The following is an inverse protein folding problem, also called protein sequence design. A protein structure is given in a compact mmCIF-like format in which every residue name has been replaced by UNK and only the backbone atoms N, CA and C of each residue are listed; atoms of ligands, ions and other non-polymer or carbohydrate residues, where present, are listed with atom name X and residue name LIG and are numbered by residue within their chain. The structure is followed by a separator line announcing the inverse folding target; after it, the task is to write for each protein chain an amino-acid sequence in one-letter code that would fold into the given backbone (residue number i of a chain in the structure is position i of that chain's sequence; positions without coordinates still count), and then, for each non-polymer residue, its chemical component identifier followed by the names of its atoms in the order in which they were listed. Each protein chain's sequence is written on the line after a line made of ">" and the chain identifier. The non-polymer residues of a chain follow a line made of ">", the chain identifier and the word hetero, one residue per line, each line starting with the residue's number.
data_IF_020106992346
#
_entry.id   IF_020106992346
#
_cell.length_a   1.000
_cell.length_b   1.000
_cell.length_c   1.000
_cell.angle_alpha   90.00
_cell.angle_beta   90.00
_cell.angle_gamma   90.00
#
_symmetry.space_group_name_H-M   'P 1'
#
loop_
_entity.id
_entity.type
_entity.pdbx_description
1 polymer ?
#
# COMPACT_ATOMS: atom_id res chain seq x y z
N UNK A 1 7.27 29.28 16.30
CA UNK A 1 7.14 29.92 17.95
C UNK A 1 7.37 28.79 18.49
N UNK A 2 8.55 28.56 19.39
CA UNK A 2 8.31 27.39 20.17
C UNK A 2 7.58 27.53 21.69
N UNK A 3 6.25 26.92 21.46
CA UNK A 3 5.84 27.21 23.22
C UNK A 3 6.37 26.49 23.99
N UNK A 4 6.84 27.06 24.98
CA UNK A 4 7.80 26.69 26.34
C UNK A 4 6.23 26.08 27.02
N UNK A 5 6.91 25.09 27.45
CA UNK A 5 5.71 24.05 28.34
C UNK A 5 5.77 24.74 29.57
N UNK A 6 4.32 24.99 30.29
CA UNK A 6 4.34 25.74 31.17
C UNK A 6 3.25 24.47 31.83
N UNK A 7 3.44 24.36 33.61
CA UNK A 7 3.09 23.70 34.68
C UNK A 7 1.79 24.29 35.28
N UNK A 8 1.58 25.72 35.07
CA UNK A 8 1.32 26.33 35.70
C UNK A 8 1.95 26.69 37.35
N UNK A 9 0.90 27.29 38.43
CA UNK A 9 1.17 27.49 39.83
C UNK A 9 -0.33 26.98 41.14
N UNK A 10 -0.08 26.89 42.17
CA UNK A 10 -0.82 26.49 42.69
C UNK A 10 -0.63 27.51 43.85
N UNK A 11 -1.94 28.41 44.47
CA UNK A 11 -1.76 29.52 45.84
C UNK A 11 -3.15 29.01 45.92
N UNK A 12 -3.06 29.79 47.37
CA UNK A 12 -4.18 29.59 48.28
C UNK A 12 -4.80 31.23 48.37
N UNK A 13 -6.00 30.93 48.23
CA UNK A 13 -7.14 32.06 48.23
C UNK A 13 -8.13 31.89 48.98
N UNK A 14 -8.52 33.23 49.91
CA UNK A 14 -9.93 33.34 50.37
C UNK A 14 -10.76 33.38 49.66
N UNK A 15 -11.60 32.35 50.27
CA UNK A 15 -13.38 32.89 49.39
C UNK A 15 -14.87 32.26 50.01
N UNK A 16 -15.35 32.44 49.92
CA UNK A 16 -16.90 32.66 50.69
C UNK A 16 -17.27 31.24 51.53
N UNK A 17 -16.22 30.09 51.25
CA UNK A 17 -16.30 29.03 51.32
C UNK A 17 -15.34 28.44 52.46
N UNK A 18 -14.37 29.43 52.42
CA UNK A 18 -12.79 28.97 53.29
C UNK A 18 -11.91 29.40 52.23
N UNK A 19 -10.67 29.12 52.75
CA UNK A 19 -9.24 28.36 52.24
C UNK A 19 -9.30 27.59 50.96
N UNK A 20 -9.01 28.13 50.07
CA UNK A 20 -8.94 27.05 48.53
C UNK A 20 -7.73 27.05 48.04
N UNK A 21 -7.34 26.01 47.61
CA UNK A 21 -6.39 25.69 46.30
C UNK A 21 -6.94 26.06 44.96
N UNK A 22 -5.79 27.40 44.32
CA UNK A 22 -6.46 27.89 43.22
C UNK A 22 -5.46 27.35 41.79
N UNK A 23 -5.40 26.95 41.02
CA UNK A 23 -4.55 26.81 39.74
C UNK A 23 -4.64 28.05 39.03
N UNK A 24 -3.40 28.60 38.86
CA UNK A 24 -2.93 29.92 38.01
C UNK A 24 -1.95 29.25 36.77
N UNK A 25 -2.69 29.94 35.53
CA UNK A 25 -1.88 29.46 34.47
C UNK A 25 -2.13 30.76 33.73
N UNK A 26 -1.56 30.53 32.51
CA UNK A 26 -1.50 31.77 31.53
C UNK A 26 -1.65 31.48 30.19
N UNK A 27 -2.85 31.95 29.21
CA UNK A 27 -3.21 31.85 28.03
C UNK A 27 -2.92 33.28 26.84
N UNK A 28 -2.85 32.89 25.78
CA UNK A 28 -2.67 34.01 25.31
C UNK A 28 -3.88 34.18 24.47
N UNK A 29 -4.80 35.62 24.87
CA UNK A 29 -5.85 35.76 23.95
C UNK A 29 -5.76 35.90 22.37
N UNK A 30 -7.17 35.59 21.58
CA UNK A 30 -6.93 35.38 20.34
C UNK A 30 -7.30 36.54 19.74
N UNK A 31 -8.43 37.31 20.03
CA UNK A 31 -8.22 38.95 19.95
C UNK A 31 -7.20 40.00 19.99
N UNK A 32 -6.62 39.70 20.67
CA UNK A 32 -5.33 41.34 21.02
C UNK A 32 -4.10 40.25 21.17
N UNK A 33 -3.61 39.39 20.84
CA UNK A 33 -2.03 38.27 21.36
C UNK A 33 -1.96 39.21 22.73
N UNK A 34 -2.58 39.27 23.61
CA UNK A 34 -1.94 39.43 25.38
C UNK A 34 -2.20 38.50 25.51
N UNK A 35 -1.50 38.09 26.68
CA UNK A 35 -0.97 37.28 28.11
C UNK A 35 -2.22 37.27 28.71
N UNK A 36 -2.81 36.41 28.98
CA UNK A 36 -3.61 36.76 30.48
C UNK A 36 -3.73 35.28 30.82
N UNK A 37 -3.71 36.19 32.22
CA UNK A 37 -4.15 35.34 33.56
C UNK A 37 -5.20 34.26 33.75
N UNK A 38 -5.11 33.21 33.71
CA UNK A 38 -6.65 32.27 34.10
C UNK A 38 -6.37 31.58 35.56
N UNK A 39 -7.81 31.42 36.26
CA UNK A 39 -7.33 30.37 37.53
C UNK A 39 -8.74 29.97 37.81
N UNK A 40 -8.49 28.70 38.45
CA UNK A 40 -9.45 27.38 38.28
C UNK A 40 -9.23 27.04 39.79
N UNK A 41 -10.10 26.95 40.88
CA UNK A 41 -10.26 26.40 42.03
C UNK A 41 -10.31 24.76 41.92
N UNK A 42 -9.61 24.39 42.79
CA UNK A 42 -9.13 22.89 42.65
C UNK A 42 -10.07 22.08 44.25
N UNK A 43 -10.37 23.06 44.96
CA UNK A 43 -10.66 22.58 46.10
C UNK A 43 -9.96 23.04 47.73
N UNK A 44 -11.23 22.90 48.42
CA UNK A 44 -10.65 23.51 50.01
C UNK A 44 -9.31 22.84 50.27
N UNK A 45 -8.35 24.04 51.20
CA UNK A 45 -7.44 23.84 51.55
C UNK A 45 -7.51 22.70 53.18
N UNK A 46 -8.42 22.26 53.68
CA UNK A 46 -8.83 21.44 54.59
C UNK A 46 -9.12 19.73 53.87
N UNK A 47 -9.22 19.95 52.52
CA UNK A 47 -9.30 18.45 51.99
C UNK A 47 -8.29 18.18 51.41
N UNK A 48 -7.65 19.17 51.03
CA UNK A 48 -5.96 18.39 50.88
C UNK A 48 -4.94 19.40 51.14
N UNK A 49 -4.55 18.69 52.11
CA UNK A 49 -3.74 18.71 53.62
C UNK A 49 -2.15 19.74 52.95
N UNK A 50 -1.98 19.49 52.17
CA UNK A 50 -0.62 19.80 50.88
C UNK A 50 -0.55 19.98 49.93
N UNK A 51 0.17 21.53 49.59
CA UNK A 51 0.76 21.58 47.89
C UNK A 51 0.63 20.33 46.74
N UNK A 52 1.35 19.32 47.38
CA UNK A 52 1.60 18.13 46.34
C UNK A 52 0.18 17.24 46.30
N UNK A 53 -0.68 17.11 47.11
CA UNK A 53 -2.05 16.44 47.01
C UNK A 53 -2.94 17.96 45.81
N UNK A 54 -2.99 18.93 46.37
CA UNK A 54 -3.92 19.69 45.50
C UNK A 54 -3.39 19.38 44.25
N UNK A 55 -2.00 19.36 43.56
CA UNK A 55 -1.41 18.56 42.68
C UNK A 55 -1.70 17.04 42.15
N UNK A 56 -1.93 16.75 42.81
CA UNK A 56 -2.85 14.82 42.43
C UNK A 56 -4.39 15.70 41.52
N UNK A 57 -4.80 16.04 42.58
CA UNK A 57 -6.21 16.47 42.14
C UNK A 57 -6.22 17.34 40.79
N UNK A 58 -5.02 18.08 40.75
CA UNK A 58 -5.34 18.58 39.11
C UNK A 58 -5.02 17.78 38.32
N UNK A 59 -3.71 16.44 38.55
CA UNK A 59 -3.94 15.65 37.60
C UNK A 59 -4.75 14.63 37.67
N UNK A 60 -5.49 14.39 38.59
CA UNK A 60 -6.84 13.59 38.46
C UNK A 60 -8.01 14.24 37.82
N UNK A 61 -7.94 15.78 37.58
CA UNK A 61 -8.74 16.11 36.51
C UNK A 61 -8.71 16.42 35.17
N UNK A 62 -7.21 15.84 35.04
CA UNK A 62 -6.86 16.05 33.77
C UNK A 62 -6.58 17.40 33.34
N UNK A 63 -6.13 18.71 33.93
CA UNK A 63 -6.35 20.17 33.85
C UNK A 63 -4.75 20.11 33.13
N UNK A 64 -5.47 19.94 31.88
CA UNK A 64 -3.87 20.29 30.87
C UNK A 64 -3.97 21.92 30.45
N UNK A 65 -2.75 22.53 31.06
CA UNK A 65 -2.33 23.89 31.00
C UNK A 65 -1.74 24.36 29.64
N UNK A 66 -1.21 23.10 29.08
CA UNK A 66 -0.17 23.36 27.80
C UNK A 66 -1.02 23.00 26.36
N UNK A 67 -2.28 22.02 26.15
CA UNK A 67 -3.31 22.20 25.52
C UNK A 67 -3.60 23.60 24.57
N UNK A 68 -2.98 23.66 23.15
CA UNK A 68 -3.26 24.35 22.49
C UNK A 68 -4.64 24.40 22.31
N UNK A 69 -5.71 25.48 22.42
CA UNK A 69 -6.81 25.69 22.38
C UNK A 69 -7.34 24.85 20.94
N UNK A 70 -7.77 23.46 20.90
CA UNK A 70 -7.99 22.35 20.24
C UNK A 70 -9.21 21.94 20.91
N UNK A 71 -9.54 22.51 21.95
CA UNK A 71 -10.06 21.73 23.06
C UNK A 71 -11.76 21.61 22.43
N UNK A 72 -12.43 20.42 22.05
CA UNK A 72 -13.46 19.78 21.74
C UNK A 72 -13.86 20.75 20.70
N UNK A 73 -13.49 21.39 19.39
CA UNK A 73 -14.09 21.80 18.18
C UNK A 73 -13.11 21.40 17.01
N UNK A 74 -11.82 20.56 16.82
CA UNK A 74 -11.26 20.03 15.90
C UNK A 74 -12.09 19.31 15.05
N UNK A 75 -12.59 19.34 14.02
CA UNK A 75 -13.28 18.42 13.03
C UNK A 75 -12.44 17.67 12.29
N UNK A 76 -13.06 16.18 12.17
CA UNK A 76 -12.01 15.71 11.30
C UNK A 76 -11.44 16.43 9.71
N UNK A 77 -11.97 17.03 9.31
CA UNK A 77 -11.45 17.57 8.39
C UNK A 77 -10.39 18.63 8.46
N UNK A 78 -10.30 20.04 9.76
CA UNK A 78 -8.87 20.24 9.49
C UNK A 78 -7.77 19.23 10.01
N UNK A 79 -8.12 18.08 11.12
CA UNK A 79 -7.04 17.10 10.97
C UNK A 79 -6.42 16.82 9.45
N UNK A 80 -6.96 16.39 9.10
CA UNK A 80 -7.05 15.77 7.33
C UNK A 80 -6.10 16.72 6.63
N UNK A 81 -6.75 18.24 6.64
CA UNK A 81 -5.84 19.49 5.81
C UNK A 81 -4.75 19.30 6.63
N UNK A 82 -4.29 19.35 8.29
CA UNK A 82 -2.96 19.58 8.54
C UNK A 82 -2.38 18.31 8.02
N UNK A 83 -2.80 16.87 7.83
CA UNK A 83 -2.31 15.94 7.54
C UNK A 83 -1.73 15.83 6.14
N UNK A 84 -2.60 16.45 4.74
CA UNK A 84 -2.03 16.45 4.11
C UNK A 84 -0.87 17.77 3.13
N UNK A 85 -1.41 18.65 4.35
CA UNK A 85 0.04 20.08 3.83
C UNK A 85 1.40 19.29 4.51
N UNK A 86 1.48 18.69 5.64
CA UNK A 86 2.28 18.10 6.19
C UNK A 86 3.33 17.34 5.74
N UNK A 87 2.22 15.74 5.47
CA UNK A 87 2.95 14.73 4.91
C UNK A 87 2.50 13.96 4.03
N UNK A 88 1.62 14.74 2.79
CA UNK A 88 1.30 14.34 1.83
C UNK A 88 1.91 15.54 0.63
N UNK A 89 3.07 15.95 0.87
CA UNK A 89 3.77 17.00 -0.05
C UNK A 89 4.83 15.94 -0.84
N UNK A 90 5.38 17.07 -1.97
CA UNK A 90 6.39 16.80 -2.50
C UNK A 90 7.65 15.85 -1.96
N UNK A 91 7.93 14.44 -2.70
CA UNK A 91 9.32 13.48 -1.88
C UNK A 91 10.29 14.76 -1.44
N UNK A 92 10.71 15.71 -1.93
CA UNK A 92 11.85 17.02 -2.11
C UNK A 92 11.48 17.29 -0.91
N UNK A 93 10.61 17.63 -0.39
CA UNK A 93 10.21 18.21 0.81
C UNK A 93 10.16 18.06 2.22
N UNK A 94 10.26 16.27 2.02
CA UNK A 94 9.61 15.72 3.17
C UNK A 94 11.20 14.69 3.85
N UNK A 95 11.13 14.88 5.05
CA UNK A 95 12.19 14.20 5.63
C UNK A 95 12.06 12.55 5.64
N UNK A 96 10.44 12.14 5.46
CA UNK A 96 9.95 10.68 5.48
C UNK A 96 9.42 10.74 3.72
N UNK A 97 10.01 10.73 2.88
CA UNK A 97 9.19 10.54 1.68
C UNK A 97 8.41 9.19 1.09
N UNK A 98 6.80 9.80 1.36
CA UNK A 98 5.79 9.36 0.18
C UNK A 98 6.09 8.86 -0.91
N UNK A 99 6.14 7.50 -1.63
CA UNK A 99 6.15 7.52 -3.05
C UNK A 99 4.69 8.25 -3.50
N UNK A 100 4.80 8.88 -4.92
CA UNK A 100 3.90 9.60 -5.06
C UNK A 100 2.65 8.97 -5.80
N UNK A 101 2.80 7.66 -5.85
CA UNK A 101 1.59 7.04 -5.64
C UNK A 101 0.45 6.76 -4.53
N UNK A 102 1.37 6.71 -3.51
CA UNK A 102 1.07 6.66 -2.36
C UNK A 102 0.53 8.06 -1.62
N UNK A 103 0.88 8.92 -2.17
CA UNK A 103 0.42 10.25 -2.06
C UNK A 103 -0.94 10.38 -2.51
N UNK A 104 -1.56 10.36 -3.97
CA UNK A 104 -1.99 10.46 -4.73
C UNK A 104 -3.10 9.42 -4.17
N UNK A 105 -3.01 8.19 -3.62
CA UNK A 105 -3.82 7.02 -3.26
C UNK A 105 -4.17 7.54 -1.88
N UNK A 106 -3.38 8.34 -1.09
CA UNK A 106 -4.50 8.92 0.21
C UNK A 106 -5.03 10.35 0.08
N UNK A 107 -4.72 10.52 -0.66
CA UNK A 107 -5.64 12.28 -1.08
C UNK A 107 -6.72 11.37 -1.77
N UNK A 108 -7.29 10.98 -2.74
CA UNK A 108 -8.27 10.20 -3.27
C UNK A 108 -8.91 9.62 -1.97
N UNK A 109 -8.65 9.15 -1.23
CA UNK A 109 -9.35 8.19 -0.16
C UNK A 109 -9.87 9.37 0.95
N UNK A 110 -8.87 10.20 1.44
CA UNK A 110 -9.70 11.51 1.82
C UNK A 110 -10.61 12.29 1.76
N UNK A 111 -10.64 12.65 0.26
CA UNK A 111 -11.30 13.69 -0.88
C UNK A 111 -12.62 13.23 -1.18
N UNK A 112 -12.71 11.96 -1.74
CA UNK A 112 -13.53 10.86 -2.00
C UNK A 112 -14.39 10.40 -1.46
N UNK A 113 -13.74 9.92 0.20
CA UNK A 113 -14.85 8.84 0.66
C UNK A 113 -14.65 9.69 2.52
N UNK A 114 -13.46 10.16 3.07
CA UNK A 114 -13.26 10.79 4.39
C UNK A 114 -13.76 11.87 4.95
N UNK A 115 -13.30 12.90 3.75
CA UNK A 115 -13.95 13.99 3.70
C UNK A 115 -15.62 14.35 3.68
N UNK A 116 -16.39 13.77 2.78
CA UNK A 116 -17.67 14.04 2.43
C UNK A 116 -18.26 13.47 3.76
N UNK A 117 -18.05 12.09 4.17
CA UNK A 117 -18.65 11.17 5.38
C UNK A 117 -18.18 11.88 7.09
N UNK A 118 -16.98 12.48 7.12
CA UNK A 118 -16.13 12.21 8.44
C UNK A 118 -16.15 13.55 8.58
N UNK A 119 -15.67 14.35 7.71
CA UNK A 119 -14.84 15.87 7.54
C UNK A 119 -15.65 17.34 8.73
N UNK A 120 -17.16 17.31 9.01
CA UNK A 120 -17.52 17.86 9.57
C UNK A 120 -17.99 17.51 10.93
N UNK A 121 -17.49 16.36 11.44
CA UNK A 121 -17.55 15.58 12.60
C UNK A 121 -16.67 15.94 13.44
N UNK A 122 -16.94 16.28 14.56
CA UNK A 122 -15.99 16.73 15.76
C UNK A 122 -15.19 15.45 15.91
N UNK A 123 -13.62 15.37 15.53
CA UNK A 123 -12.98 14.40 15.92
C UNK A 123 -12.48 13.39 16.88
N UNK A 124 -12.55 14.27 17.99
CA UNK A 124 -12.81 12.91 19.11
C UNK A 124 -13.80 12.62 19.41
N UNK A 125 -15.01 12.61 18.44
CA UNK A 125 -16.50 12.48 19.08
C UNK A 125 -17.07 11.35 18.14
N UNK A 126 -16.23 10.53 17.21
CA UNK A 126 -15.91 10.10 16.73
C UNK A 126 -16.10 8.36 16.71
N UNK A 127 -16.93 7.65 17.15
CA UNK A 127 -17.08 6.54 17.81
C UNK A 127 -16.72 4.94 16.92
N UNK A 128 -15.61 4.49 17.30
CA UNK A 128 -15.25 3.20 16.44
C UNK A 128 -16.50 2.67 15.88
N UNK A 129 -17.46 1.90 16.19
CA UNK A 129 -18.84 1.24 16.18
C UNK A 129 -19.29 2.12 14.59
N UNK A 130 -19.49 3.31 14.60
CA UNK A 130 -19.69 4.11 13.71
C UNK A 130 -19.32 3.49 12.54
N UNK A 131 -17.80 4.00 12.60
CA UNK A 131 -16.94 3.72 11.33
C UNK A 131 -16.87 2.16 10.95
N UNK A 132 -17.11 1.55 11.34
CA UNK A 132 -17.61 -0.06 11.14
C UNK A 132 -19.00 -0.45 10.78
N UNK A 133 -19.79 0.25 10.93
CA UNK A 133 -21.14 0.05 10.60
C UNK A 133 -20.95 0.74 9.08
N UNK A 134 -20.27 2.34 8.41
CA UNK A 134 -19.76 2.78 7.60
C UNK A 134 -19.29 2.00 6.92
N UNK A 135 -18.16 1.60 6.94
CA UNK A 135 -17.51 0.38 6.51
C UNK A 135 -18.04 -0.74 5.88
N UNK A 136 -18.94 -1.50 6.87
CA UNK A 136 -19.79 -2.71 6.23
C UNK A 136 -20.74 -1.86 5.53
N UNK A 137 -21.62 -1.16 5.53
CA UNK A 137 -22.73 -0.15 4.53
C UNK A 137 -22.30 -0.07 3.26
N UNK A 138 -20.82 0.53 3.06
CA UNK A 138 -20.03 0.73 1.45
C UNK A 138 -19.65 -1.05 1.30
N UNK A 139 -19.42 -1.38 2.02
CA UNK A 139 -19.21 -3.44 1.09
C UNK A 139 -20.22 -3.85 0.83
N UNK A 140 -21.51 -3.70 1.53
CA UNK A 140 -22.78 -3.88 1.15
C UNK A 140 -23.41 -2.82 0.04
N UNK A 141 -22.94 -2.02 -0.35
CA UNK A 141 -23.83 -1.18 -1.40
C UNK A 141 -23.25 -0.78 -2.82
N UNK A 142 -21.68 -0.52 -2.11
CA UNK A 142 -20.17 -0.64 -3.56
C UNK A 142 -19.86 -1.83 -4.41
N UNK A 143 -19.99 -3.02 -2.65
CA UNK A 143 -19.17 -3.94 -3.17
C UNK A 143 -17.66 -4.06 -2.96
N UNK A 144 -17.58 -2.92 -2.32
CA UNK A 144 -15.80 -2.65 -1.82
C UNK A 144 -15.49 -4.17 -1.34
N UNK A 145 -14.18 -4.20 -1.94
CA UNK A 145 -13.18 -5.57 -1.60
C UNK A 145 -12.79 -4.72 0.21
N UNK A 146 -12.03 -5.64 0.61
CA UNK A 146 -11.87 -5.56 2.34
C UNK A 146 -10.87 -4.86 1.97
N UNK A 147 -9.53 -4.97 1.55
CA UNK A 147 -8.56 -4.25 1.29
C UNK A 147 -8.48 -2.65 1.37
N UNK A 148 -9.50 -2.46 0.22
CA UNK A 148 -10.07 -0.95 0.11
C UNK A 148 -10.56 -0.50 1.02
N UNK A 149 -11.23 -1.24 1.91
CA UNK A 149 -11.74 -0.97 3.33
C UNK A 149 -11.21 -0.35 4.42
N UNK A 150 -10.10 -1.29 4.39
CA UNK A 150 -8.88 -1.63 5.31
C UNK A 150 -8.18 -0.30 5.35
N UNK A 151 -7.68 0.23 3.79
CA UNK A 151 -6.74 1.13 3.67
C UNK A 151 -7.83 2.62 3.82
N UNK A 152 -9.26 2.44 3.95
CA UNK A 152 -10.27 3.82 4.38
C UNK A 152 -9.28 3.82 5.61
N UNK A 153 -9.82 2.91 6.61
CA UNK A 153 -9.52 2.85 7.96
C UNK A 153 -8.12 3.23 8.41
N UNK A 154 -6.83 2.84 7.90
CA UNK A 154 -5.56 3.06 7.62
C UNK A 154 -4.75 4.25 7.52
N UNK A 155 -5.36 4.72 6.71
CA UNK A 155 -5.14 6.37 5.96
C UNK A 155 -6.00 7.25 7.33
N UNK A 156 -7.48 7.25 7.62
CA UNK A 156 -7.69 7.70 8.90
C UNK A 156 -7.35 7.63 9.93
N UNK A 157 -6.55 5.99 10.22
CA UNK A 157 -5.68 6.22 11.72
C UNK A 157 -4.30 7.21 11.53
N UNK A 158 -4.13 7.09 10.13
CA UNK A 158 -2.18 8.41 9.86
C UNK A 158 -3.15 9.67 10.40
N UNK A 159 -4.57 9.44 10.12
CA UNK A 159 -4.80 11.50 10.12
C UNK A 159 -4.59 11.63 11.49
N UNK A 160 -5.11 11.23 12.12
CA UNK A 160 -5.26 10.69 13.78
C UNK A 160 -3.82 10.68 14.55
N UNK A 161 -3.11 9.63 14.21
CA UNK A 161 -1.60 9.63 14.31
C UNK A 161 -0.94 10.56 13.93
N UNK A 162 -0.85 11.17 13.04
CA UNK A 162 -0.23 12.79 12.76
C UNK A 162 -0.46 13.84 13.54
N UNK A 163 -2.00 14.03 13.38
CA UNK A 163 -2.80 15.05 14.55
C UNK A 163 -1.96 15.32 16.54
N UNK A 164 -2.03 13.54 16.68
CA UNK A 164 -1.50 13.10 17.90
C UNK A 164 0.23 13.46 17.93
N UNK A 165 0.80 13.57 16.91
CA UNK A 165 2.13 13.97 17.03
C UNK A 165 2.48 15.37 16.99
N UNK A 166 1.75 16.22 16.16
CA UNK A 166 1.83 17.76 16.28
C UNK A 166 1.11 18.52 17.66
N UNK A 167 0.44 17.45 18.40
CA UNK A 167 -0.26 17.66 19.34
C UNK A 167 -1.48 18.58 19.19
N UNK A 168 -1.99 18.81 18.09
CA UNK A 168 -3.51 18.89 17.55
C UNK A 168 -4.59 18.24 18.40
N UNK A 169 -4.47 16.88 18.71
CA UNK A 169 -5.01 16.24 19.81
C UNK A 169 -4.46 15.11 21.15
N UNK A 170 -5.13 14.56 21.90
CA UNK A 170 -4.32 14.41 23.18
C UNK A 170 -3.58 13.23 22.54
N UNK A 171 -2.39 12.50 23.06
CA UNK A 171 -1.82 11.85 22.61
C UNK A 171 -1.89 10.74 23.26
N UNK A 172 -3.21 10.24 23.68
CA UNK A 172 -3.33 8.82 24.27
C UNK A 172 -3.77 7.60 23.50
N UNK A 173 -4.33 6.77 23.60
CA UNK A 173 -4.90 6.04 22.73
C UNK A 173 -6.16 5.62 22.66
N UNK A 174 -6.80 6.42 23.35
CA UNK A 174 -8.51 6.84 23.39
C UNK A 174 -8.63 8.04 22.44
N UNK A 175 -8.03 8.73 22.28
CA UNK A 175 -7.96 10.28 20.88
C UNK A 175 -7.94 9.37 19.67
N UNK A 176 -7.50 8.36 19.53
CA UNK A 176 -7.42 7.70 18.02
C UNK A 176 -8.81 6.41 17.90
N UNK A 177 -9.85 6.63 17.49
CA UNK A 177 -10.40 5.79 17.79
C UNK A 177 -10.68 4.52 16.66
N UNK A 178 -9.79 4.91 15.46
CA UNK A 178 -9.38 3.77 14.47
C UNK A 178 -8.34 2.45 15.37
N UNK A 179 -8.03 2.73 16.28
CA UNK A 179 -7.27 1.65 17.02
C UNK A 179 -8.20 0.67 17.22
N UNK A 180 -9.62 1.03 18.11
CA UNK A 180 -10.41 -0.26 18.04
C UNK A 180 -11.64 -0.70 16.93
N UNK A 181 -11.63 0.41 15.78
CA UNK A 181 -12.26 -0.53 14.57
C UNK A 181 -12.21 -1.98 14.14
N UNK A 182 -12.78 -2.57 13.70
CA UNK A 182 -12.21 -3.92 13.43
C UNK A 182 -13.05 -3.90 12.27
N UNK A 183 -12.00 -4.26 11.26
CA UNK A 183 -12.20 -4.20 10.10
C UNK A 183 -11.44 -5.52 9.20
N UNK A 184 -11.81 -6.25 8.16
CA UNK A 184 -11.08 -7.53 7.51
C UNK A 184 -10.15 -7.22 6.61
N UNK A 185 -8.88 -7.36 6.77
CA UNK A 185 -7.99 -7.39 5.75
C UNK A 185 -7.84 -8.17 4.76
N UNK A 186 -8.25 -9.63 4.87
CA UNK A 186 -7.90 -10.45 3.57
C UNK A 186 -8.54 -10.27 2.91
N UNK A 187 -7.96 -10.61 1.33
CA UNK A 187 -8.56 -10.28 -0.23
C UNK A 187 -9.13 -11.79 -0.44
N UNK A 188 -10.44 -11.32 -0.84
CA UNK A 188 -11.09 -12.62 -1.32
C UNK A 188 -10.73 -12.54 -3.10
N UNK A 189 -9.43 -11.56 -3.53
CA UNK A 189 -9.15 -11.99 -4.74
C UNK A 189 -7.71 -13.47 -5.06
N UNK A 190 -8.54 -13.79 -6.36
CA UNK A 190 -8.03 -15.19 -6.43
C UNK A 190 -7.43 -13.87 -8.29
N UNK A 191 -6.26 -14.78 -8.11
CA UNK A 191 -5.52 -14.04 -9.41
C UNK A 191 -5.48 -15.05 -10.59
N UNK A 192 -5.84 -15.23 -11.92
CA UNK A 192 -6.11 -15.76 -12.85
C UNK A 192 -4.81 -16.21 -13.54
N UNK A 193 -4.51 -17.47 -13.13
CA UNK A 193 -3.18 -18.12 -13.78
C UNK A 193 -3.21 -18.54 -15.55
N UNK A 194 -2.11 -17.77 -16.72
CA UNK A 194 -2.35 -18.30 -17.90
C UNK A 194 -1.55 -19.55 -17.71
N UNK A 195 -1.43 -20.94 -18.26
CA UNK A 195 -0.75 -21.61 -19.38
C UNK A 195 -0.06 -20.94 -19.94
N UNK A 196 1.05 -22.17 -20.23
CA UNK A 196 2.17 -21.25 -21.42
C UNK A 196 1.44 -21.19 -22.65
N UNK A 197 0.41 -22.07 -23.11
CA UNK A 197 -0.20 -22.24 -24.41
C UNK A 197 -1.05 -20.82 -24.34
N UNK A 198 -1.88 -20.40 -23.22
CA UNK A 198 -2.78 -19.59 -22.87
C UNK A 198 -1.97 -17.84 -23.39
N UNK A 199 -0.70 -18.07 -22.38
CA UNK A 199 -0.04 -16.84 -22.36
C UNK A 199 0.36 -16.84 -24.38
N UNK A 200 0.74 -17.87 -24.74
CA UNK A 200 1.43 -17.85 -26.11
C UNK A 200 0.05 -17.34 -27.13
N UNK A 201 -1.03 -17.74 -26.94
CA UNK A 201 -2.57 -17.60 -27.46
C UNK A 201 -2.56 -16.00 -27.40
N UNK A 202 -2.47 -15.34 -26.25
CA UNK A 202 -2.51 -13.75 -26.36
C UNK A 202 -1.25 -13.26 -26.95
N UNK A 203 -0.17 -13.61 -26.76
CA UNK A 203 0.79 -12.76 -27.81
C UNK A 203 0.57 -13.66 -28.99
N UNK A 204 0.10 -14.09 -29.62
CA UNK A 204 0.22 -14.39 -31.42
C UNK A 204 -1.18 -13.40 -31.73
N UNK A 205 -1.95 -12.63 -30.90
CA UNK A 205 -3.23 -11.77 -31.18
C UNK A 205 -2.64 -10.07 -31.03
N UNK A 206 -1.25 -10.00 -30.08
CA UNK A 206 -0.72 -9.14 -30.17
C UNK A 206 0.22 -8.16 -31.12
N UNK A 207 0.69 -7.07 -31.50
CA UNK A 207 1.20 -6.59 -32.32
C UNK A 207 2.09 -5.88 -31.85
N UNK A 208 3.31 -5.18 -32.62
CA UNK A 208 4.44 -4.70 -31.45
C UNK A 208 3.99 -3.18 -30.97
N UNK A 209 4.71 -2.22 -30.61
CA UNK A 209 5.33 -2.98 -28.84
C UNK A 209 4.65 -3.90 -28.03
N UNK A 210 3.30 -4.35 -27.72
CA UNK A 210 2.66 -4.69 -26.90
C UNK A 210 2.79 -5.94 -26.55
N UNK A 211 3.38 -6.76 -28.03
CA UNK A 211 3.94 -8.17 -27.84
C UNK A 211 4.93 -8.44 -27.37
N UNK A 212 5.93 -7.71 -27.64
CA UNK A 212 7.63 -7.86 -26.99
C UNK A 212 7.52 -7.09 -25.56
N UNK A 213 6.70 -6.31 -25.10
CA UNK A 213 6.15 -6.06 -23.71
C UNK A 213 5.64 -6.38 -22.93
N UNK A 214 4.58 -7.29 -23.20
CA UNK A 214 3.79 -8.09 -22.66
C UNK A 214 5.23 -9.79 -22.40
N UNK A 215 5.96 -10.44 -23.42
CA UNK A 215 6.70 -10.70 -23.70
C UNK A 215 7.84 -10.99 -22.64
N UNK A 216 8.08 -9.83 -22.46
CA UNK A 216 9.43 -8.96 -21.41
C UNK A 216 8.42 -9.17 -20.06
N UNK A 217 7.16 -9.19 -19.43
CA UNK A 217 6.81 -8.77 -18.16
C UNK A 217 6.43 -10.49 -17.58
N UNK A 218 5.62 -11.25 -18.67
CA UNK A 218 5.81 -12.72 -18.84
C UNK A 218 7.39 -13.70 -18.33
N UNK A 219 8.05 -12.88 -19.58
CA UNK A 219 9.37 -13.63 -19.02
C UNK A 219 10.36 -13.57 -18.29
N UNK A 220 10.20 -12.60 -17.50
CA UNK A 220 10.89 -11.65 -16.43
C UNK A 220 10.52 -11.83 -15.03
N UNK A 221 9.09 -11.85 -15.18
CA UNK A 221 8.03 -11.50 -14.13
C UNK A 221 8.32 -9.80 -13.69
N UNK A 222 8.70 -8.99 -14.52
CA UNK A 222 9.09 -7.55 -14.23
C UNK A 222 7.73 -6.68 -13.96
N UNK A 223 8.08 -5.83 -12.87
CA UNK A 223 6.10 -5.20 -12.97
C UNK A 223 6.08 -4.32 -14.31
N UNK A 224 4.52 -4.28 -14.39
CA UNK A 224 4.88 -3.18 -15.45
C UNK A 224 5.14 -2.24 -15.70
N UNK A 225 5.13 -1.36 -14.36
CA UNK A 225 5.73 -0.26 -14.23
C UNK A 225 7.08 -0.12 -13.94
N UNK A 226 8.07 -1.36 -13.55
CA UNK A 226 9.58 -1.00 -14.03
C UNK A 226 10.01 -1.78 -15.44
N UNK A 227 8.91 -2.26 -16.70
CA UNK A 227 8.93 -2.64 -18.01
C UNK A 227 8.97 -1.18 -18.73
N UNK A 228 7.76 -0.21 -18.66
CA UNK A 228 7.63 0.85 -19.04
C UNK A 228 8.59 1.94 -18.89
N UNK A 229 9.54 2.08 -17.38
CA UNK A 229 10.61 2.70 -16.72
C UNK A 229 11.70 2.36 -17.44
N UNK A 230 11.34 1.50 -18.57
CA UNK A 230 13.19 0.69 -19.18
C UNK A 230 13.10 2.17 -20.28
N UNK A 231 15.07 2.45 -20.48
CA UNK A 231 15.36 2.83 -21.49
C UNK A 231 16.51 1.89 -22.25
N UNK A 232 16.94 2.46 -23.44
CA UNK A 232 18.10 1.21 -23.95
C UNK A 232 18.74 1.26 -23.41
N UNK A 233 19.56 2.41 -22.96
CA UNK A 233 20.45 2.32 -21.94
C UNK A 233 20.57 0.77 -20.71
N UNK A 234 19.59 0.60 -20.41
CA UNK A 234 19.37 0.05 -19.78
C UNK A 234 19.54 -1.38 -19.60
N UNK A 235 19.45 -1.69 -21.61
CA UNK A 235 19.83 -3.32 -22.13
C UNK A 235 20.69 -3.54 -22.32
N UNK A 236 21.76 -4.55 -21.59
CA UNK A 236 22.78 -4.99 -22.45
C UNK A 236 22.55 -6.15 -22.75
N UNK A 237 22.56 -6.31 -24.14
CA UNK A 237 22.51 -7.48 -25.58
C UNK A 237 24.03 -8.24 -24.75
N UNK A 238 25.30 -7.94 -24.70
CA UNK A 238 26.10 -8.21 -24.58
C UNK A 238 26.61 -8.93 -23.46
N UNK A 239 25.83 -8.60 -22.46
CA UNK A 239 25.95 -9.03 -20.91
C UNK A 239 24.89 -9.54 -20.50
N UNK A 240 23.78 -9.88 -21.94
CA UNK A 240 22.55 -10.62 -21.32
C UNK A 240 21.69 -10.29 -20.29
N UNK A 241 21.66 -8.97 -20.09
CA UNK A 241 21.26 -8.61 -18.54
C UNK A 241 20.39 -7.21 -18.93
N UNK A 242 19.28 -6.46 -17.92
CA UNK A 242 18.95 -5.60 -18.15
C UNK A 242 18.95 -5.35 -16.54
N UNK A 243 18.88 -3.87 -15.97
CA UNK A 243 19.15 -2.97 -15.33
C UNK A 243 17.96 -2.52 -15.10
N UNK A 244 17.29 -2.43 -13.50
CA UNK A 244 15.76 -1.88 -13.52
C UNK A 244 16.60 -0.63 -12.75
N UNK A 245 16.47 0.35 -13.20
CA UNK A 245 16.89 1.45 -12.79
C UNK A 245 15.56 2.77 -11.89
N UNK A 246 14.61 2.66 -12.41
CA UNK A 246 13.76 3.77 -12.56
C UNK A 246 12.51 2.62 -12.95
N UNK A 247 11.15 3.60 -12.57
CA UNK A 247 9.96 3.09 -12.62
C UNK A 247 8.77 3.99 -13.25
N UNK A 248 7.98 3.70 -14.04
CA UNK A 248 7.13 4.59 -14.86
C UNK A 248 5.69 4.34 -14.32
N UNK A 249 5.21 5.42 -13.21
CA UNK A 249 3.76 5.46 -12.76
C UNK A 249 2.66 6.73 -13.15
N UNK A 250 1.86 6.67 -13.26
CA UNK A 250 0.86 8.00 -13.26
C UNK A 250 1.76 9.23 -14.10
N UNK A 251 2.41 8.84 -15.39
CA UNK A 251 3.15 10.09 -15.48
C UNK A 251 4.36 10.45 -14.88
N UNK A 252 4.76 9.77 -14.07
CA UNK A 252 6.12 9.95 -13.41
C UNK A 252 7.14 9.03 -13.20
N UNK A 253 8.32 9.49 -13.14
CA UNK A 253 9.58 8.95 -13.04
C UNK A 253 9.76 8.42 -11.56
N UNK A 254 9.61 7.37 -10.91
CA UNK A 254 10.02 6.61 -9.83
C UNK A 254 10.85 6.23 -9.77
N UNK A 255 11.45 5.64 -8.38
CA UNK A 255 12.88 4.21 -7.86
C UNK A 255 11.70 3.20 -7.86
N UNK A 256 12.30 1.99 -7.74
CA UNK A 256 12.24 0.66 -7.61
C UNK A 256 11.80 0.94 -6.04
N UNK A 257 10.88 -0.05 -5.37
CA UNK A 257 10.58 -0.07 -4.13
C UNK A 257 11.53 -0.39 -3.05
N UNK A 258 12.24 -1.58 -3.97
CA UNK A 258 13.25 -2.06 -2.47
C UNK A 258 14.54 -2.58 -3.33
N UNK A 259 15.57 -2.80 -2.24
CA UNK A 259 16.64 -3.19 -2.98
C UNK A 259 16.85 -4.54 -3.90
N UNK A 260 15.97 -5.61 -3.47
CA UNK A 260 15.71 -6.42 -4.30
C UNK A 260 15.00 -6.27 -5.74
N UNK A 261 14.30 -5.24 -5.58
CA UNK A 261 13.84 -4.30 -7.26
C UNK A 261 14.79 -4.00 -8.04
N UNK A 262 16.11 -3.25 -7.33
CA UNK A 262 16.81 -2.97 -8.21
C UNK A 262 17.65 -4.08 -8.78
N UNK A 263 17.75 -5.22 -8.62
CA UNK A 263 18.59 -6.09 -8.99
C UNK A 263 18.52 -6.28 -10.82
N UNK A 264 19.74 -6.69 -10.84
CA UNK A 264 19.95 -7.48 -12.64
C UNK A 264 18.47 -8.05 -12.73
N UNK A 265 17.94 -8.28 -14.19
CA UNK A 265 17.17 -9.33 -14.59
C UNK A 265 18.04 -9.80 -15.73
N UNK A 266 17.90 -10.95 -15.62
CA UNK A 266 18.63 -11.89 -16.96
C UNK A 266 18.09 -11.60 -17.98
N UNK A 267 18.52 -11.71 -19.13
CA UNK A 267 17.98 -11.22 -20.31
C UNK A 267 18.06 -12.69 -21.22
N UNK A 268 17.07 -13.58 -21.49
CA UNK A 268 17.51 -14.72 -22.20
C UNK A 268 17.33 -14.81 -23.89
N UNK A 269 18.15 -15.33 -24.61
CA UNK A 269 18.65 -15.16 -25.68
C UNK A 269 17.35 -15.10 -26.59
N UNK A 270 16.14 -16.03 -26.25
CA UNK A 270 14.90 -15.69 -27.19
C UNK A 270 14.35 -14.47 -27.05
N UNK A 271 14.31 -13.88 -25.66
CA UNK A 271 13.47 -12.64 -25.32
C UNK A 271 14.49 -11.47 -26.07
N UNK A 272 15.80 -11.88 -26.00
CA UNK A 272 16.70 -10.92 -25.99
C UNK A 272 16.59 -10.43 -27.77
N UNK A 273 16.22 -11.62 -28.86
CA UNK A 273 15.75 -11.42 -30.02
C UNK A 273 14.45 -10.57 -30.53
N UNK A 274 13.95 -10.99 -29.66
CA UNK A 274 12.51 -10.35 -30.00
C UNK A 274 12.81 -8.77 -29.18
N UNK A 275 13.45 -8.22 -27.91
CA UNK A 275 13.52 -6.90 -28.26
C UNK A 275 14.60 -6.09 -28.85
N UNK A 276 15.51 -6.72 -29.45
CA UNK A 276 16.06 -6.44 -30.48
C UNK A 276 15.79 -6.44 -31.98
N UNK A 277 14.86 -6.86 -32.24
CA UNK A 277 13.73 -6.86 -33.70
C UNK A 277 12.77 -5.47 -33.42
N UNK A 278 12.38 -5.14 -32.14
CA UNK A 278 11.74 -4.27 -31.55
C UNK A 278 12.44 -3.06 -31.81
N UNK A 279 13.75 -3.00 -30.94
CA UNK A 279 14.84 -2.31 -31.47
C UNK A 279 15.07 -1.32 -32.61
N UNK A 280 15.16 -2.14 -33.59
CA UNK A 280 15.18 -1.92 -35.10
C UNK A 280 14.13 -1.55 -35.90
N UNK A 281 13.01 -1.42 -35.20
CA UNK A 281 12.03 -1.15 -35.71
C UNK A 281 10.99 0.17 -34.76
N UNK A 282 10.97 0.38 -33.87
CA UNK A 282 11.05 1.60 -33.15
C UNK A 282 11.67 2.80 -33.98
N UNK A 283 10.67 4.26 -34.35
CA UNK A 283 11.77 5.37 -34.07
C UNK A 283 12.80 5.83 -32.77
N UNK A 284 12.27 5.10 -31.58
CA UNK A 284 13.30 5.44 -30.39
C UNK A 284 14.07 4.59 -30.03
N UNK A 285 15.00 4.88 -30.50
CA UNK A 285 16.30 3.64 -30.46
C UNK A 285 17.59 4.08 -29.72
N UNK A 286 17.75 5.06 -29.72
CA UNK A 286 18.80 5.94 -28.84
C UNK A 286 18.81 5.67 -27.33
N UNK A 287 19.97 5.04 -26.66
CA UNK A 287 20.23 4.92 -25.37
C UNK A 287 19.12 5.61 -24.33
N UNK A 288 19.05 7.15 -24.79
CA UNK A 288 18.23 7.75 -23.56
C UNK A 288 17.02 7.44 -24.19
N UNK A 289 16.73 6.91 -25.01
CA UNK A 289 14.87 6.32 -25.53
C UNK A 289 14.42 5.77 -25.04
N UNK A 290 13.16 5.72 -24.56
CA UNK A 290 12.10 4.12 -23.23
C UNK A 290 11.98 3.59 -24.60
N UNK A 291 12.20 2.22 -24.12
CA UNK A 291 11.97 0.76 -24.76
C UNK A 291 10.64 0.55 -25.29
N UNK A 292 9.86 1.16 -24.57
CA UNK A 292 8.01 1.22 -24.82
C UNK A 292 7.15 2.76 -25.10
N UNK A 293 7.78 3.33 -25.92
CA UNK A 293 7.54 5.20 -25.72
C UNK A 293 5.93 5.01 -26.33
N UNK A 294 5.79 6.15 -25.91
CA UNK A 294 4.37 6.72 -26.34
C UNK A 294 4.40 7.52 -28.27
N UNK A 295 3.85 6.44 -28.93
CA UNK A 295 4.02 7.60 -29.95
C UNK A 295 3.57 8.80 -30.04
N UNK A 296 1.91 8.85 -29.14
CA UNK A 296 1.13 9.79 -29.18
C UNK A 296 1.92 11.40 -28.79
N UNK A 297 2.97 10.96 -27.85
CA UNK A 297 3.82 11.90 -27.17
C UNK A 297 4.95 11.78 -27.76
N UNK A 298 5.16 11.63 -29.38
CA UNK A 298 6.45 11.33 -29.92
C UNK A 298 7.69 11.00 -28.93
N UNK A 299 7.89 9.74 -28.18
CA UNK A 299 8.78 9.48 -27.32
C UNK A 299 9.19 10.02 -26.24
N UNK A 300 8.93 11.21 -25.90
CA UNK A 300 8.68 11.69 -25.12
C UNK A 300 8.65 11.44 -23.57
N UNK A 301 7.21 10.19 -23.26
CA UNK A 301 7.19 9.62 -22.06
C UNK A 301 6.71 8.25 -22.58
N UNK A 302 6.66 7.43 -21.89
CA UNK A 302 6.59 5.99 -21.91
C UNK A 302 5.10 5.95 -22.19
N UNK A 303 4.33 4.66 -22.52
CA UNK A 303 2.91 4.14 -22.49
C UNK A 303 2.36 4.38 -21.26
N UNK A 304 0.96 4.41 -21.16
CA UNK A 304 -0.09 4.20 -19.81
C UNK A 304 -0.15 3.01 -19.71
N UNK A 305 -0.26 2.17 -18.78
CA UNK A 305 0.04 1.29 -18.09
C UNK A 305 -1.26 0.49 -18.01
N UNK A 306 -2.46 1.69 -17.51
CA UNK A 306 -3.91 0.83 -18.00
C UNK A 306 -4.65 1.06 -19.61
N UNK A 307 -3.73 2.15 -20.24
CA UNK A 307 -4.48 2.07 -21.64
C UNK A 307 -3.86 0.39 -22.10
N UNK A 308 -2.73 0.28 -21.87
CA UNK A 308 -2.27 -0.99 -22.40
C UNK A 308 -3.16 -2.19 -21.77
N UNK A 309 -3.54 -2.25 -20.76
CA UNK A 309 -4.33 -3.18 -20.24
C UNK A 309 -5.93 -3.23 -21.03
N UNK A 310 -6.44 -2.24 -21.22
CA UNK A 310 -7.80 -1.88 -21.75
C UNK A 310 -7.80 -2.22 -23.43
N UNK A 311 -6.94 -1.50 -24.14
CA UNK A 311 -6.92 -1.24 -24.94
C UNK A 311 -6.47 -2.15 -26.28
N UNK A 312 -5.60 -3.13 -25.32
CA UNK A 312 -4.38 -4.68 -26.26
C UNK A 312 -4.32 -5.42 -25.39
N UNK A 313 -4.15 -6.05 -24.23
CA UNK A 313 -4.08 -6.96 -23.09
C UNK A 313 -5.19 -7.38 -23.20
N UNK A 314 -6.59 -7.09 -22.84
CA UNK A 314 -7.47 -7.68 -22.35
C UNK A 314 -8.48 -7.90 -23.88
N UNK A 315 -8.40 -7.25 -24.58
CA UNK A 315 -8.99 -7.23 -26.18
C UNK A 315 -7.80 -8.63 -26.53
N UNK A 316 -6.89 -8.78 -26.70
CA UNK A 316 -6.15 -9.80 -27.12
C UNK A 316 -6.26 -11.67 -26.42
N UNK A 317 -6.89 -11.29 -25.09
CA UNK A 317 -7.26 -12.31 -23.92
C UNK A 317 -8.88 -12.73 -24.31
N UNK A 318 -9.17 -11.69 -24.89
CA UNK A 318 -10.98 -12.40 -25.41
C UNK A 318 -10.58 -12.70 -26.78
N UNK A 319 -10.16 -12.21 -27.79
CA UNK A 319 -9.96 -13.09 -28.77
C UNK A 319 -8.41 -14.39 -28.95
N UNK A 320 -8.27 -14.73 -27.60
CA UNK A 320 -7.55 -15.84 -27.84
C UNK A 320 -8.48 -16.88 -26.73
N UNK A 321 -9.74 -16.58 -26.15
CA UNK A 321 -10.72 -17.51 -26.03
C UNK A 321 -10.78 -17.47 -24.29
N UNK A 322 -10.12 -17.02 -23.96
CA UNK A 322 -9.22 -16.94 -21.89
C UNK A 322 -10.30 -16.08 -21.51
N UNK A 323 -10.60 -14.58 -21.96
CA UNK A 323 -11.75 -14.01 -21.00
C UNK A 323 -12.85 -14.01 -21.89
N UNK A 324 -14.30 -13.84 -21.32
CA UNK A 324 -15.58 -13.59 -21.59
C UNK A 324 -15.41 -12.76 -22.50
N UNK A 325 -16.44 -12.65 -23.48
CA UNK A 325 -16.71 -11.56 -24.44
C UNK A 325 -18.60 -11.69 -25.36
N UNK A 326 -19.14 -10.35 -25.28
CA UNK A 326 -20.18 -10.89 -26.32
C UNK A 326 -19.94 -9.80 -28.06
N UNK A 327 -20.84 -10.22 -28.34
CA UNK A 327 -20.99 -9.59 -29.85
C UNK A 327 -21.67 -8.23 -29.51
N UNK A 328 -21.61 -7.10 -30.04
CA UNK A 328 -22.27 -5.57 -30.04
C UNK A 328 -23.17 -5.65 -31.33
N UNK A 329 -23.83 -4.66 -31.31
CA UNK A 329 -24.88 -4.38 -32.48
C UNK A 329 -23.64 -4.47 -33.61
N UNK A 330 -22.78 -3.98 -33.82
CA UNK A 330 -22.03 -3.94 -34.45
C UNK A 330 -21.39 -5.20 -34.74
N UNK A 331 -21.43 -6.08 -34.07
CA UNK A 331 -20.02 -7.63 -34.46
C UNK A 331 -18.95 -7.74 -34.21
N UNK A 332 -18.75 -6.23 -33.40
CA UNK A 332 -17.40 -6.19 -32.49
C UNK A 332 -17.57 -7.42 -31.41
N UNK A 333 -16.41 -8.42 -30.65
CA UNK A 333 -16.12 -8.55 -29.51
C UNK A 333 -15.93 -7.63 -28.53
N UNK A 334 -17.00 -7.47 -27.58
CA UNK A 334 -16.39 -6.66 -25.78
C UNK A 334 -16.36 -7.64 -25.04
N UNK A 335 -15.17 -7.26 -24.36
CA UNK A 335 -14.96 -7.47 -23.05
C UNK A 335 -16.13 -7.52 -21.99
N UNK A 336 -16.68 -8.34 -21.78
CA UNK A 336 -17.66 -8.34 -20.25
C UNK A 336 -16.77 -9.54 -19.33
N UNK A 337 -15.94 -9.80 -19.21
CA UNK A 337 -15.41 -10.80 -18.08
C UNK A 337 -15.40 -10.15 -16.87
N UNK A 338 -15.76 -10.11 -15.67
CA UNK A 338 -15.68 -9.40 -14.46
C UNK A 338 -14.27 -9.75 -14.00
N UNK A 339 -13.57 -10.60 -14.21
CA UNK A 339 -12.35 -10.97 -13.62
C UNK A 339 -11.17 -9.94 -13.63
N UNK A 340 -10.43 -9.76 -12.88
CA UNK A 340 -9.49 -8.87 -13.06
C UNK A 340 -8.25 -9.60 -14.20
N UNK A 341 -7.75 -9.36 -15.02
CA UNK A 341 -6.99 -9.62 -16.08
C UNK A 341 -6.01 -8.01 -16.03
N UNK A 342 -4.61 -8.61 -16.50
CA UNK A 342 -3.43 -7.29 -16.46
C UNK A 342 -2.12 -7.95 -16.28
N UNK A 343 -1.30 -6.74 -16.65
CA UNK A 343 0.03 -7.36 -16.35
C UNK A 343 0.33 -7.68 -15.24
N UNK A 344 -0.39 -7.76 -14.12
CA UNK A 344 0.36 -8.41 -13.12
C UNK A 344 0.17 -9.99 -12.91
N UNK A 345 -1.01 -10.68 -13.32
CA UNK A 345 -1.45 -11.83 -13.90
C UNK A 345 -0.41 -12.78 -14.41
N UNK A 346 0.43 -11.95 -15.47
CA UNK A 346 1.67 -12.60 -15.90
C UNK A 346 2.77 -13.12 -14.93
N UNK A 347 2.98 -12.27 -14.17
CA UNK A 347 3.87 -12.44 -13.28
C UNK A 347 3.18 -13.75 -12.47
N UNK A 348 1.48 -13.33 -11.95
CA UNK A 348 1.51 -14.66 -11.02
C UNK A 348 1.58 -16.10 -11.93
N UNK A 349 1.29 -15.78 -13.39
CA UNK A 349 1.58 -17.19 -13.80
C UNK A 349 2.91 -17.58 -13.92
N UNK A 350 4.06 -16.69 -14.28
CA UNK A 350 5.23 -17.42 -14.31
C UNK A 350 5.55 -17.54 -12.73
N UNK A 351 5.17 -17.12 -11.41
CA UNK A 351 5.48 -17.19 -10.60
C UNK A 351 4.61 -18.74 -10.36
N UNK A 352 3.86 -19.19 -10.33
CA UNK A 352 2.75 -20.60 -10.38
C UNK A 352 3.86 -21.51 -11.41
N UNK A 353 4.01 -21.25 -12.66
CA UNK A 353 4.73 -22.37 -13.46
C UNK A 353 6.40 -22.70 -12.82
N UNK A 354 6.69 -21.73 -12.48
CA UNK A 354 7.98 -21.66 -11.86
C UNK A 354 7.91 -23.11 -10.59
N UNK A 355 6.91 -22.83 -9.72
CA UNK A 355 6.56 -23.73 -8.97
C UNK A 355 6.00 -25.04 -9.32
N UNK A 356 5.40 -25.21 -10.05
CA UNK A 356 4.66 -26.36 -10.69
C UNK A 356 5.82 -27.01 -11.46
N UNK A 357 7.08 -26.67 -12.13
CA UNK A 357 8.39 -27.30 -12.30
C UNK A 357 9.47 -27.40 -10.90
N UNK A 358 8.99 -27.47 -10.07
CA UNK A 358 9.72 -27.54 -8.49
C UNK A 358 11.27 -26.86 -8.22
N UNK A 359 10.91 -25.55 -9.19
CA UNK A 359 11.92 -24.27 -9.03
C UNK A 359 11.96 -24.73 -7.54
N UNK A 360 13.16 -24.45 -7.04
CA UNK A 360 13.72 -24.38 -5.63
C UNK A 360 13.04 -22.22 -4.91
N UNK A 361 12.47 -22.45 -4.00
CA UNK A 361 11.51 -21.08 -3.58
C UNK A 361 12.45 -20.13 -3.11
N UNK A 362 13.86 -20.35 -2.82
CA UNK A 362 14.95 -19.20 -3.22
C UNK A 362 14.88 -18.65 -4.23
N UNK A 363 15.08 -19.53 -5.09
CA UNK A 363 14.94 -18.97 -6.88
C UNK A 363 13.88 -18.47 -7.26
N UNK A 364 12.88 -18.70 -7.48
CA UNK A 364 11.71 -18.17 -7.71
C UNK A 364 11.55 -16.84 -6.77
N UNK A 365 12.20 -16.65 -5.17
CA UNK A 365 12.05 -15.51 -4.85
C UNK A 365 13.25 -14.31 -5.75
N UNK A 366 14.16 -14.85 -5.95
CA UNK A 366 15.61 -14.18 -6.73
C UNK A 366 14.52 -13.28 -7.70
N UNK A 367 14.64 -14.53 -8.47
CA UNK A 367 13.78 -14.19 -10.53
C UNK A 367 12.28 -13.16 -10.36
N UNK A 368 11.54 -13.62 -9.09
CA UNK A 368 10.71 -12.80 -9.29
C UNK A 368 11.03 -11.28 -8.15
N UNK A 369 11.70 -11.67 -7.63
CA UNK A 369 12.92 -9.95 -7.15
C UNK A 369 11.43 -9.58 -5.63
N UNK A 370 11.24 -10.89 -5.05
CA UNK A 370 9.63 -10.05 -4.23
C UNK A 370 11.02 -9.96 -2.41
N UNK A 371 10.86 -8.93 -1.90
CA UNK A 371 11.30 -8.56 -0.91
C UNK A 371 11.10 -9.25 0.60
N UNK A 372 9.47 -10.10 -0.03
CA UNK A 372 9.46 -10.68 1.53
C UNK A 372 8.91 -12.08 0.63
N UNK A 373 9.42 -12.93 1.29
CA UNK A 373 9.31 -14.71 1.00
C UNK A 373 8.05 -15.33 1.17
N UNK A 374 6.99 -14.44 1.77
CA UNK A 374 5.78 -14.75 2.17
C UNK A 374 4.75 -14.73 0.83
N UNK A 375 5.05 -13.80 -0.24
CA UNK A 375 4.72 -13.43 -1.16
C UNK A 375 4.62 -14.80 -2.10
N UNK A 376 6.21 -15.13 -1.97
CA UNK A 376 6.45 -16.42 -2.99
C UNK A 376 5.97 -17.77 -2.41
N UNK A 377 6.13 -17.81 -0.83
CA UNK A 377 5.68 -19.09 -0.21
C UNK A 377 4.60 -19.41 -0.54
N UNK A 378 3.08 -17.65 -0.76
CA UNK A 378 1.68 -18.50 -1.38
C UNK A 378 1.77 -18.98 -2.38
N UNK A 379 2.64 -18.43 -3.47
CA UNK A 379 2.74 -19.21 -4.88
C UNK A 379 2.42 -20.98 -4.61
N UNK A 380 3.09 -21.31 -3.54
CA UNK A 380 2.79 -22.59 -2.90
C UNK A 380 2.38 -23.42 -2.48
N UNK A 381 1.54 -22.13 -1.64
CA UNK A 381 0.52 -23.12 -0.82
C UNK A 381 -0.63 -23.75 -1.90
N UNK A 382 -1.22 -23.73 -3.36
CA UNK A 382 -1.76 -24.20 -4.22
C UNK A 382 -1.62 -25.70 -4.89
N UNK A 383 -0.05 -25.71 -4.73
CA UNK A 383 0.35 -27.22 -4.98
C UNK A 383 0.58 -28.05 -4.39
N UNK A 384 0.31 -28.27 -2.81
CA UNK A 384 0.80 -28.81 -1.22
C UNK A 384 -0.48 -30.28 -1.40
N UNK A 385 -1.13 -30.34 -2.29
CA UNK A 385 -2.26 -31.63 -1.85
C UNK A 385 -1.33 -32.95 -2.90
N UNK A 386 -1.06 -32.96 -3.29
CA UNK A 386 -0.33 -34.05 -4.20
C UNK A 386 0.85 -34.41 -3.58
N UNK A 387 1.56 -32.77 -3.43
CA UNK A 387 3.26 -33.35 -3.03
C UNK A 387 3.15 -33.46 -1.71
N UNK A 388 2.63 -33.15 -0.88
CA UNK A 388 2.02 -34.02 0.66
C UNK A 388 2.29 -35.73 0.56
N UNK A 389 1.67 -36.18 -0.16
CA UNK A 389 1.46 -37.32 -0.56
C UNK A 389 2.35 -38.24 -1.31
N UNK A 390 2.97 -37.39 -2.37
CA UNK A 390 4.35 -37.13 -2.50
C UNK A 390 5.72 -37.81 -2.10
N UNK A 391 5.47 -36.65 -0.93
CA UNK A 391 6.60 -36.38 0.00
C UNK A 391 6.54 -37.32 1.14
N UNK A 392 5.22 -37.55 1.99
CA UNK A 392 5.09 -38.56 2.82
C UNK A 392 5.60 -39.85 2.25
N UNK A 393 4.91 -40.39 1.02
CA UNK A 393 5.17 -41.65 0.51
C UNK A 393 6.90 -41.71 0.24
N UNK A 394 7.54 -40.73 -0.25
CA UNK A 394 8.97 -40.93 -0.39
C UNK A 394 9.72 -41.27 1.04
N UNK A 395 9.59 -40.28 2.16
CA UNK A 395 9.87 -40.37 3.46
C UNK A 395 9.42 -41.99 3.78
N UNK A 396 8.45 -42.67 3.17
CA UNK A 396 7.99 -43.66 3.96
C UNK A 396 9.39 -44.71 3.46
N UNK A 397 9.01 -44.60 2.24
CA UNK A 397 9.90 -45.72 1.39
C UNK A 397 11.27 -45.58 1.68
N UNK A 398 11.99 -44.50 1.74
CA UNK A 398 13.60 -44.28 2.41
C UNK A 398 13.47 -44.52 3.66
N UNK A 399 12.53 -44.57 4.97
CA UNK A 399 12.30 -45.63 6.09
C UNK A 399 12.24 -47.05 5.83
N UNK A 400 11.41 -47.40 5.34
CA UNK A 400 11.70 -49.09 4.53
C UNK A 400 12.64 -49.66 4.11
N UNK A 401 13.32 -48.90 3.35
CA UNK A 401 14.37 -49.30 2.15
C UNK A 401 15.78 -49.05 3.72
N UNK A 402 15.71 -48.41 4.45
CA UNK A 402 16.93 -48.39 4.99
C UNK A 402 16.71 -49.25 6.67
N UNK A 403 15.64 -49.66 6.66
CA UNK A 403 15.01 -51.04 7.39
C UNK A 403 15.52 -52.16 6.87
N UNK A 404 15.33 -52.40 5.48
CA UNK A 404 15.75 -53.26 4.95
C UNK A 404 16.87 -53.85 4.87
N UNK A 405 18.19 -52.94 4.46
CA UNK A 405 19.57 -52.82 4.48
C UNK A 405 20.01 -53.63 5.84
N UNK A 406 19.04 -52.78 7.07
CA UNK A 406 19.64 -53.01 8.73
C UNK A 406 18.83 -54.59 8.88
N UNK A 407 17.83 -55.06 8.82
CA UNK A 407 17.14 -55.87 8.77
C UNK A 407 18.12 -57.90 8.43
N UNK A 408 18.86 -57.89 7.63
CA UNK A 408 18.96 -59.31 6.96
C UNK A 408 17.94 -59.89 6.65
N UNK A 409 16.72 -59.48 6.64
CA UNK A 409 15.71 -60.18 6.41
C UNK A 409 15.80 -60.73 4.72
N UNK A 410 15.98 -61.45 4.35
CA UNK A 410 15.83 -62.67 2.89
C UNK A 410 13.94 -62.54 3.35
N UNK A 411 13.87 -62.39 2.18
CA UNK A 411 12.59 -63.03 2.19
C UNK A 411 12.79 -64.66 1.65
N UNK A 412 12.35 -65.26 2.22
CA UNK A 412 12.10 -67.01 1.73
C UNK A 412 10.77 -66.94 1.26
#
# INVERSE_FOLDING_TARGET
>A
MTHRHQRGWLKKEKRSQGETWVLFFRTIRKSDGKRVENKIPIGLVKDFSSKSCAWGEVERQHLHINQVDFRGCATFADLAHHYAEHELVEPTESIHPKAHTTIRGYERVLRNRLLPQWGNRVALGLEPLEVEEWLKALKRTEGLANPTLDKMRRVMSLVYRHSQRYGLIPRNQESNPMRFVRCKTTSEYEAMILTPEQAYAVLLNLQEPERTLTLLAAGTGLRISECLGLQWQDVSFAEAVIQVRRTWTCGQVGWPKSKASKGPVPLHPLLAEFMFRWKRKTLYAQPGDWVFPSFKLKGQQPRVANMLVEDYLRPAAVKAGILSSHRDDKGRLVDDDPRRFGFHNLRHSLASFLVRIKTDPKTVQTLLRHSDVKLTLQCYTHSVSEDRMAAAGAMLVAIFSHAADRSGLKAD
#
